data_IF_858099016443
#
_entry.id   IF_858099016443
#
_cell.length_a   1.000
_cell.length_b   1.000
_cell.length_c   1.000
_cell.angle_alpha   90.00
_cell.angle_beta   90.00
_cell.angle_gamma   90.00
#
_symmetry.space_group_name_H-M   'P 1'
#
loop_
_entity.id
_entity.type
_entity.pdbx_description
1 polymer ?
#
# COMPACT_ATOMS: atom_id res chain seq x y z
N UNK A 1 -29.41 50.95 -19.64
CA UNK A 1 -28.07 51.18 -19.90
C UNK A 1 -27.15 51.01 -18.68
N UNK A 2 -26.19 49.86 -19.37
CA UNK A 2 -24.80 49.83 -18.45
C UNK A 2 -24.53 50.01 -16.90
N UNK A 3 -24.37 48.63 -16.75
CA UNK A 3 -23.09 48.29 -16.26
C UNK A 3 -21.94 48.65 -15.18
N UNK A 4 -21.53 47.50 -14.46
CA UNK A 4 -20.33 48.19 -14.15
C UNK A 4 -19.89 48.69 -11.97
N UNK A 5 -18.90 48.65 -11.66
CA UNK A 5 -18.26 47.28 -11.61
C UNK A 5 -17.58 46.83 -10.15
N UNK A 6 -16.92 45.83 -10.01
CA UNK A 6 -15.97 45.07 -8.66
C UNK A 6 -16.41 44.37 -7.83
N UNK A 7 -15.37 43.47 -7.63
CA UNK A 7 -15.09 42.05 -6.34
C UNK A 7 -14.39 42.66 -5.25
N UNK A 8 -14.00 41.74 -4.45
CA UNK A 8 -12.95 40.97 -4.50
C UNK A 8 -13.22 40.42 -3.30
N UNK A 9 -12.60 39.02 -2.87
CA UNK A 9 -12.26 38.42 -1.52
C UNK A 9 -13.00 37.65 -0.52
N UNK A 10 -13.35 36.82 0.05
CA UNK A 10 -12.17 35.31 -0.71
C UNK A 10 -13.70 34.10 -0.52
N UNK A 11 -13.44 32.84 -0.55
CA UNK A 11 -13.63 31.76 -0.29
C UNK A 11 -12.31 30.81 -0.03
N UNK A 12 -11.73 30.98 0.79
CA UNK A 12 -11.02 29.36 1.51
C UNK A 12 -11.48 29.04 3.01
N UNK A 13 -11.99 28.36 3.28
CA UNK A 13 -12.62 28.12 4.20
C UNK A 13 -13.24 27.17 4.21
N UNK A 14 -13.60 26.29 3.64
CA UNK A 14 -14.16 24.71 3.68
C UNK A 14 -13.86 23.75 3.19
N UNK A 15 -12.32 22.85 3.65
CA UNK A 15 -12.42 21.93 4.17
C UNK A 15 -14.00 20.87 4.60
N UNK A 16 -14.26 20.51 3.54
CA UNK A 16 -15.99 19.78 3.75
C UNK A 16 -14.94 18.23 4.72
N UNK A 17 -15.18 18.07 6.17
CA UNK A 17 -14.91 17.02 6.32
C UNK A 17 -16.49 16.14 5.94
N UNK A 18 -15.97 15.25 5.52
CA UNK A 18 -16.98 14.15 4.67
C UNK A 18 -18.05 14.02 5.99
N UNK A 19 -19.25 14.16 5.87
CA UNK A 19 -20.51 14.01 6.62
C UNK A 19 -20.43 12.48 6.64
N UNK A 20 -21.66 11.96 7.52
CA UNK A 20 -21.72 10.35 7.49
C UNK A 20 -22.36 9.80 6.17
N UNK A 21 -22.55 10.36 5.37
CA UNK A 21 -23.74 10.11 3.88
C UNK A 21 -23.06 9.20 3.15
N UNK A 22 -21.35 9.07 3.15
CA UNK A 22 -20.84 8.23 2.39
C UNK A 22 -20.61 6.53 3.12
N UNK A 23 -20.92 6.26 4.04
CA UNK A 23 -21.01 5.28 4.64
C UNK A 23 -22.62 4.54 4.20
N UNK A 24 -23.56 5.25 4.12
CA UNK A 24 -24.77 4.48 3.90
C UNK A 24 -25.12 4.01 2.16
N UNK A 25 -24.35 4.82 1.68
CA UNK A 25 -24.21 4.58 0.12
C UNK A 25 -22.97 2.91 0.13
N UNK A 26 -22.17 2.88 0.83
CA UNK A 26 -21.25 1.54 1.20
C UNK A 26 -22.79 0.50 1.52
N UNK A 27 -23.52 0.71 1.88
CA UNK A 27 -24.49 -0.63 2.92
C UNK A 27 -25.25 -0.71 1.75
N UNK A 28 -25.37 -0.26 0.53
CA UNK A 28 -26.24 -0.85 -0.36
C UNK A 28 -26.16 -2.12 -0.88
N UNK A 29 -27.03 -3.29 -0.99
CA UNK A 29 -26.50 -4.75 -1.42
C UNK A 29 -26.25 -4.64 -2.71
N UNK A 30 -25.43 -5.46 -2.38
CA UNK A 30 -24.91 -6.08 -3.41
C UNK A 30 -24.88 -5.38 -5.58
N UNK A 31 -24.32 -3.95 -5.40
CA UNK A 31 -24.24 -3.43 -6.64
C UNK A 31 -23.18 -4.28 -6.84
N UNK A 32 -23.07 -5.18 -8.03
CA UNK A 32 -22.32 -6.17 -8.80
C UNK A 32 -20.81 -4.85 -8.87
N UNK A 33 -19.84 -5.53 -9.19
CA UNK A 33 -18.55 -4.87 -9.85
C UNK A 33 -18.70 -4.67 -11.25
N UNK A 34 -19.53 -3.38 -11.58
CA UNK A 34 -20.10 -3.15 -13.02
C UNK A 34 -18.64 -2.16 -12.73
N UNK A 35 -17.58 -2.37 -14.05
CA UNK A 35 -16.93 -1.59 -14.22
C UNK A 35 -17.48 0.15 -14.25
N UNK A 36 -17.72 0.91 -13.61
CA UNK A 36 -18.10 2.41 -13.83
C UNK A 36 -17.05 2.83 -14.96
N UNK A 37 -16.81 3.72 -15.66
CA UNK A 37 -16.38 3.96 -16.74
C UNK A 37 -16.37 5.79 -15.73
N UNK A 38 -15.29 6.55 -16.26
CA UNK A 38 -14.64 7.76 -15.92
C UNK A 38 -13.98 8.56 -16.52
N UNK A 39 -14.44 9.67 -16.91
CA UNK A 39 -13.71 10.76 -18.38
C UNK A 39 -12.59 10.79 -17.51
N UNK A 40 -11.37 10.93 -17.77
CA UNK A 40 -10.49 11.59 -17.12
C UNK A 40 -10.15 12.92 -18.17
N UNK A 41 -9.11 13.71 -17.83
CA UNK A 41 -9.05 14.91 -18.60
C UNK A 41 -7.43 14.59 -18.77
N UNK A 42 -6.70 14.39 -19.91
CA UNK A 42 -5.15 15.02 -19.90
C UNK A 42 -4.92 15.82 -20.61
N UNK A 43 -4.56 17.21 -20.22
CA UNK A 43 -4.21 17.95 -20.98
C UNK A 43 -5.38 18.30 -21.93
N UNK A 44 -5.25 18.09 -23.27
CA UNK A 44 -6.39 18.42 -24.16
C UNK A 44 -7.22 17.04 -24.51
N UNK A 45 -6.59 15.82 -24.14
CA UNK A 45 -7.67 14.54 -24.27
C UNK A 45 -8.19 13.98 -23.29
N UNK A 46 -9.28 13.46 -23.52
CA UNK A 46 -9.79 13.17 -22.35
C UNK A 46 -10.00 11.46 -23.00
N UNK A 47 -9.97 10.70 -21.47
CA UNK A 47 -9.60 9.16 -21.84
C UNK A 47 -10.41 8.84 -20.77
N UNK A 48 -11.24 7.80 -21.64
CA UNK A 48 -12.29 7.04 -20.43
C UNK A 48 -11.52 6.10 -19.73
N UNK A 49 -11.50 5.82 -18.61
CA UNK A 49 -10.93 4.72 -18.09
C UNK A 49 -11.77 3.46 -17.11
N UNK A 50 -11.78 2.73 -16.70
CA UNK A 50 -12.69 1.86 -16.18
C UNK A 50 -12.18 2.10 -14.76
N UNK A 51 -13.46 1.77 -13.80
CA UNK A 51 -12.71 1.39 -12.05
C UNK A 51 -13.18 0.28 -11.76
N UNK A 52 -12.50 -0.53 -11.35
CA UNK A 52 -10.88 -0.48 -11.39
C UNK A 52 -10.72 -1.33 -12.57
N UNK A 53 -8.94 -0.03 -12.48
CA UNK A 53 -7.93 -0.61 -13.67
C UNK A 53 -8.17 -2.02 -14.27
N UNK A 54 -7.76 -2.89 -14.90
CA UNK A 54 -7.27 -4.07 -15.31
C UNK A 54 -5.67 -3.95 -15.97
N UNK A 55 -5.60 -4.84 -15.37
CA UNK A 55 -4.44 -5.29 -16.12
C UNK A 55 -3.94 -5.47 -17.56
N UNK A 56 -3.32 -4.66 -18.65
CA UNK A 56 -3.35 -4.85 -20.20
C UNK A 56 -2.12 -5.84 -20.17
N UNK A 57 -2.25 -7.10 -20.57
CA UNK A 57 -1.53 -8.13 -21.37
C UNK A 57 -0.01 -7.00 -21.72
N UNK A 58 1.11 -8.13 -21.65
CA UNK A 58 2.25 -7.51 -22.50
C UNK A 58 3.17 -6.59 -22.38
N UNK A 59 2.89 -5.78 -21.18
CA UNK A 59 3.95 -4.65 -20.74
C UNK A 59 5.07 -4.73 -20.54
N UNK A 60 6.11 -4.39 -21.12
CA UNK A 60 7.53 -4.51 -21.41
C UNK A 60 7.61 -3.51 -20.44
N UNK A 61 8.87 -4.17 -18.89
CA UNK A 61 9.77 -3.01 -18.36
C UNK A 61 10.22 -1.96 -18.44
N UNK A 62 11.07 -1.17 -18.11
CA UNK A 62 11.36 0.14 -18.60
C UNK A 62 11.52 1.27 -19.34
N UNK A 63 10.12 0.95 -19.84
CA UNK A 63 9.51 2.05 -20.16
C UNK A 63 8.89 3.46 -19.12
N UNK A 64 9.80 4.37 -19.35
CA UNK A 64 9.31 5.43 -18.83
C UNK A 64 8.21 5.80 -18.45
N UNK A 65 7.29 5.95 -16.98
CA UNK A 65 5.83 6.10 -16.97
C UNK A 65 5.96 7.85 -17.16
N UNK A 66 6.82 8.65 -16.73
CA UNK A 66 6.86 9.87 -16.77
C UNK A 66 8.37 10.57 -17.08
N UNK A 67 8.70 10.39 -18.80
CA UNK A 67 10.22 11.10 -19.25
C UNK A 67 10.46 12.21 -18.53
N UNK A 68 11.33 12.22 -17.91
CA UNK A 68 12.31 13.88 -17.35
C UNK A 68 11.73 13.69 -15.90
N UNK A 69 11.09 13.31 -15.23
CA UNK A 69 10.46 13.18 -13.59
C UNK A 69 10.84 12.07 -13.33
N UNK A 70 11.17 12.93 -11.88
CA UNK A 70 11.65 11.70 -10.85
C UNK A 70 10.34 11.23 -10.34
N UNK A 71 9.94 10.30 -9.96
CA UNK A 71 9.14 9.23 -9.43
C UNK A 71 9.37 9.15 -7.93
N UNK A 72 9.26 10.16 -7.06
CA UNK A 72 9.40 9.53 -5.50
C UNK A 72 8.12 9.16 -5.43
N UNK A 73 8.12 7.50 -4.63
CA UNK A 73 6.95 6.48 -4.61
C UNK A 73 7.13 6.20 -3.30
N UNK A 74 5.98 6.24 -2.68
CA UNK A 74 5.84 5.98 -1.35
C UNK A 74 5.06 4.60 -1.54
N UNK A 75 4.92 3.31 -1.10
CA UNK A 75 4.66 2.37 -1.01
C UNK A 75 3.91 2.07 0.56
N UNK A 76 2.41 2.50 0.46
CA UNK A 76 2.03 1.90 2.04
C UNK A 76 1.24 0.62 1.85
N UNK A 77 1.44 -0.01 3.25
CA UNK A 77 0.55 -1.35 3.08
C UNK A 77 0.69 -1.71 4.35
N UNK A 78 0.68 -3.18 4.44
CA UNK A 78 1.07 -4.73 5.40
C UNK A 78 1.92 -5.10 5.36
N UNK A 79 1.54 -6.70 5.63
CA UNK A 79 3.08 -7.26 5.46
C UNK A 79 3.04 -7.81 4.06
N UNK A 80 2.65 -7.92 2.92
CA UNK A 80 2.57 -7.67 1.87
C UNK A 80 3.65 -7.03 1.29
N UNK A 81 3.60 -5.33 1.35
CA UNK A 81 4.21 -4.31 0.83
C UNK A 81 5.55 -4.68 1.70
N UNK A 82 5.53 -4.79 3.23
CA UNK A 82 7.17 -5.18 3.87
C UNK A 82 7.62 -6.32 3.16
N UNK A 83 7.10 -7.43 2.64
CA UNK A 83 7.79 -8.39 1.98
C UNK A 83 7.51 -9.34 2.55
N UNK A 84 6.95 -10.00 3.83
CA UNK A 84 7.00 -10.83 4.63
C UNK A 84 6.70 -12.23 3.69
N UNK A 85 7.94 -13.25 4.19
CA UNK A 85 7.87 -14.22 3.60
C UNK A 85 9.17 -14.80 1.83
N UNK A 86 9.43 -13.40 1.47
CA UNK A 86 10.17 -13.06 -0.08
C UNK A 86 11.42 -13.41 0.66
N UNK A 87 12.36 -14.02 0.19
CA UNK A 87 13.69 -14.93 0.63
C UNK A 87 14.63 -13.65 0.79
N UNK A 88 14.42 -12.19 0.15
CA UNK A 88 14.90 -10.88 0.21
C UNK A 88 14.59 -9.70 1.25
N UNK A 89 13.23 -10.02 1.68
CA UNK A 89 12.71 -9.37 2.54
C UNK A 89 11.99 -7.90 1.76
N UNK A 90 12.42 -7.81 0.43
CA UNK A 90 12.00 -6.57 -0.03
C UNK A 90 10.74 -6.84 -1.03
N UNK A 91 9.65 -8.18 -0.80
CA UNK A 91 8.61 -8.09 -1.41
C UNK A 91 8.37 -8.04 -2.73
N UNK A 92 7.75 -6.81 -3.70
CA UNK A 92 7.45 -6.40 -4.66
C UNK A 92 8.29 -5.80 -4.87
N UNK A 93 9.45 -4.49 -4.39
CA UNK A 93 9.88 -3.57 -4.12
C UNK A 93 11.18 -3.30 -5.24
N UNK A 94 11.63 -4.73 -5.09
CA UNK A 94 13.24 -4.41 -5.91
C UNK A 94 12.64 -4.72 -7.53
N UNK A 95 12.09 -5.84 -7.88
CA UNK A 95 11.09 -5.95 -9.07
C UNK A 95 10.41 -4.97 -9.78
N UNK A 96 10.25 -3.96 -8.85
CA UNK A 96 9.27 -2.66 -9.45
C UNK A 96 10.19 -1.97 -9.37
N UNK A 97 11.63 -1.32 -8.48
CA UNK A 97 12.05 -0.50 -9.35
C UNK A 97 13.22 -0.63 -10.40
N UNK A 98 13.17 -2.40 -10.75
CA UNK A 98 13.85 -2.90 -11.72
C UNK A 98 12.71 -2.88 -13.07
N UNK A 99 11.32 -2.76 -12.89
CA UNK A 99 10.41 -2.20 -14.16
C UNK A 99 10.75 -1.37 -14.52
N UNK A 100 10.64 -0.26 -13.37
CA UNK A 100 11.09 1.04 -13.76
C UNK A 100 12.27 1.46 -14.09
N UNK A 101 13.10 1.38 -14.83
CA UNK A 101 14.33 1.64 -15.45
C UNK A 101 14.80 2.18 -16.10
N UNK A 102 13.61 3.04 -16.85
CA UNK A 102 13.25 3.77 -17.71
C UNK A 102 13.16 5.51 -16.83
N UNK A 103 12.94 5.31 -15.39
CA UNK A 103 12.50 6.78 -14.85
C UNK A 103 13.51 6.80 -13.88
N UNK A 104 13.80 8.17 -13.06
CA UNK A 104 14.32 8.26 -11.94
C UNK A 104 13.70 7.73 -10.47
N UNK A 105 13.94 7.29 -9.87
CA UNK A 105 13.11 6.31 -8.73
C UNK A 105 13.64 6.61 -7.39
N UNK A 106 13.10 7.14 -6.50
CA UNK A 106 13.26 7.43 -4.79
C UNK A 106 11.93 7.08 -4.26
N UNK A 107 12.66 6.29 -3.34
CA UNK A 107 11.33 5.24 -2.25
C UNK A 107 11.19 6.51 -1.43
N UNK A 108 9.94 7.17 -1.21
CA UNK A 108 9.84 7.72 0.66
C UNK A 108 8.89 6.57 1.23
N UNK A 109 9.45 6.96 2.80
CA UNK A 109 9.02 6.10 4.27
C UNK A 109 9.66 6.41 4.86
N UNK A 110 9.40 6.37 6.11
CA UNK A 110 10.16 5.82 7.18
C UNK A 110 10.85 4.79 7.89
N UNK A 111 9.78 3.68 7.25
CA UNK A 111 10.50 2.21 7.37
C UNK A 111 11.24 2.06 6.54
N UNK A 112 12.40 1.06 6.66
CA UNK A 112 13.38 0.36 6.25
C UNK A 112 13.03 -0.79 6.30
N UNK A 113 14.21 -1.47 5.24
CA UNK A 113 14.32 -3.19 5.15
C UNK A 113 14.23 -3.85 3.40
N UNK A 114 14.81 -5.09 3.79
CA UNK A 114 14.79 -6.30 2.74
C UNK A 114 16.61 -5.83 1.89
N UNK A 115 17.13 -6.55 1.53
CA UNK A 115 18.33 -6.09 0.62
C UNK A 115 18.54 -5.30 -0.92
N UNK A 116 17.23 -4.62 -1.18
CA UNK A 116 17.17 -4.11 -2.01
C UNK A 116 18.04 -2.72 -1.67
N UNK A 117 18.25 -2.00 -2.62
CA UNK A 117 19.21 -0.18 -2.64
C UNK A 117 18.18 0.60 -2.62
N UNK A 118 17.67 1.63 -1.55
CA UNK A 118 16.44 2.45 -0.91
C UNK A 118 15.50 1.39 -0.97
N UNK A 119 15.10 1.07 -0.19
CA UNK A 119 14.21 -0.34 0.39
C UNK A 119 13.55 0.33 1.61
N UNK A 120 13.16 1.71 1.02
CA UNK A 120 12.30 2.76 2.28
C UNK A 120 10.91 2.49 1.59
N UNK A 121 9.72 2.53 3.06
CA UNK A 121 8.30 2.61 2.20
C UNK A 121 7.52 3.03 3.85
N UNK A 122 6.21 2.65 3.84
CA UNK A 122 5.54 3.29 4.69
C UNK A 122 4.50 2.02 5.06
N UNK A 123 4.93 0.88 5.84
CA UNK A 123 3.93 -0.37 5.61
C UNK A 123 5.03 -1.13 7.06
N UNK A 124 3.52 -1.82 7.36
CA UNK A 124 3.81 -2.36 8.90
C UNK A 124 3.31 -4.07 9.10
N UNK A 125 3.92 -5.07 8.49
CA UNK A 125 3.36 -6.71 9.02
C UNK A 125 2.81 -6.73 10.22
N UNK A 126 1.28 -7.33 9.81
CA UNK A 126 0.55 -7.71 10.34
C UNK A 126 -0.49 -6.35 10.58
N UNK A 127 -0.49 -5.46 10.57
CA UNK A 127 -1.05 -3.78 10.70
C UNK A 127 -2.63 -3.67 9.81
N UNK A 128 -3.72 -3.14 10.60
CA UNK A 128 -4.71 -2.81 10.25
C UNK A 128 -4.51 -1.46 9.45
N UNK A 129 -5.76 -1.16 8.11
CA UNK A 129 -6.03 -0.06 7.90
C UNK A 129 -5.80 1.47 8.90
N UNK A 130 -6.85 1.07 10.03
CA UNK A 130 -6.99 2.02 11.16
C UNK A 130 -5.09 2.16 11.64
N UNK A 131 -3.97 1.11 12.08
CA UNK A 131 -2.92 1.69 12.47
C UNK A 131 -2.09 2.31 11.57
N UNK A 132 -2.25 2.05 9.90
CA UNK A 132 -1.62 2.52 8.99
C UNK A 132 -1.94 4.34 8.94
N UNK A 133 -3.28 4.75 9.24
CA UNK A 133 -3.65 5.97 9.19
C UNK A 133 -2.65 6.63 10.39
N UNK A 134 -3.09 5.81 11.47
CA UNK A 134 -2.66 6.54 12.68
C UNK A 134 -1.24 6.56 12.80
N UNK A 135 0.00 6.16 11.69
CA UNK A 135 1.16 6.15 12.06
C UNK A 135 1.92 6.74 10.55
N UNK A 136 0.81 6.98 9.42
CA UNK A 136 1.80 7.45 8.33
C UNK A 136 2.43 9.14 7.60
N UNK A 137 2.14 9.54 8.83
CA UNK A 137 2.25 10.94 8.78
C UNK A 137 3.40 11.17 8.31
N UNK A 138 4.73 10.94 9.05
CA UNK A 138 6.04 11.18 8.54
C UNK A 138 6.69 10.89 7.58
N UNK A 139 6.11 9.35 6.61
CA UNK A 139 5.91 8.96 5.38
C UNK A 139 5.67 9.86 4.76
N UNK A 140 4.30 10.59 4.83
CA UNK A 140 3.85 11.27 3.81
C UNK A 140 4.19 12.93 3.81
N UNK A 141 4.82 13.35 4.88
CA UNK A 141 5.77 14.53 4.85
C UNK A 141 7.25 14.90 4.17
N UNK A 142 7.03 13.70 3.37
CA UNK A 142 8.19 13.56 2.82
C UNK A 142 7.80 13.80 0.87
N UNK A 143 6.27 14.11 0.89
CA UNK A 143 5.80 14.56 -0.05
C UNK A 143 6.22 13.69 -1.86
N UNK A 144 5.58 12.46 -1.61
CA UNK A 144 5.84 11.66 -2.74
C UNK A 144 5.15 11.90 -3.56
N UNK A 145 5.03 12.33 -4.95
CA UNK A 145 3.91 11.93 -5.96
C UNK A 145 3.64 11.06 -6.87
N UNK A 146 4.22 9.88 -6.41
CA UNK A 146 3.38 8.29 -6.58
C UNK A 146 3.22 7.99 -5.32
N UNK A 147 1.95 7.32 -4.86
CA UNK A 147 1.70 6.43 -3.68
C UNK A 147 0.90 5.07 -4.06
N UNK A 148 1.47 4.17 -3.90
CA UNK A 148 0.61 2.97 -3.64
C UNK A 148 0.10 1.80 -2.46
N UNK A 149 -1.31 2.08 -2.19
CA UNK A 149 -1.49 1.41 -0.86
C UNK A 149 -2.31 0.23 -1.31
N UNK A 150 -1.50 -0.94 -0.34
CA UNK A 150 -2.55 -2.58 -0.99
C UNK A 150 -2.39 -2.17 0.95
N UNK A 151 -3.73 -2.39 1.68
CA UNK A 151 -4.50 -2.15 2.65
C UNK A 151 -5.61 -3.09 2.88
N UNK A 152 -5.58 -3.51 3.98
CA UNK A 152 -6.87 -4.22 4.52
C UNK A 152 -6.75 -6.22 4.70
N UNK A 153 -5.81 -6.43 4.20
CA UNK A 153 -5.38 -7.74 4.65
C UNK A 153 -5.81 -8.27 5.61
N UNK A 154 -5.04 -7.41 6.80
CA UNK A 154 -5.58 -7.64 7.95
C UNK A 154 -7.05 -7.47 8.64
N UNK A 155 -7.26 -6.47 8.24
CA UNK A 155 -8.85 -6.43 8.65
C UNK A 155 -9.46 -7.57 8.39
N UNK A 156 -9.62 -8.36 7.22
CA UNK A 156 -10.18 -9.43 7.40
C UNK A 156 -10.07 -10.77 7.95
N UNK A 157 -8.87 -10.76 8.80
CA UNK A 157 -9.05 -11.34 9.39
C UNK A 157 -9.50 -11.69 10.41
N UNK A 158 -10.47 -12.84 10.61
CA UNK A 158 -11.45 -13.03 11.87
C UNK A 158 -11.04 -13.10 13.07
N UNK A 159 -9.53 -13.33 12.98
CA UNK A 159 -8.78 -13.24 14.26
C UNK A 159 -9.05 -11.62 15.13
N UNK A 160 -9.62 -11.77 16.13
CA UNK A 160 -9.65 -10.40 16.97
C UNK A 160 -7.87 -10.04 17.83
N UNK A 161 -7.24 -10.57 17.48
CA UNK A 161 -5.82 -10.59 17.86
C UNK A 161 -5.03 -9.81 16.67
N UNK A 162 -5.21 -10.07 15.26
CA UNK A 162 -5.08 -9.31 14.13
C UNK A 162 -5.71 -8.58 13.66
N UNK A 163 -7.45 -8.22 13.30
CA UNK A 163 -8.32 -7.33 13.30
C UNK A 163 -8.41 -6.56 13.92
N UNK A 164 -7.98 -5.67 14.87
CA UNK A 164 -8.02 -5.08 16.34
C UNK A 164 -9.52 -4.76 16.01
N UNK A 165 -9.33 -3.85 14.75
CA UNK A 165 -10.94 -2.75 14.86
C UNK A 165 -12.11 -3.21 14.38
N UNK A 166 -11.84 -4.67 14.60
CA UNK A 166 -12.94 -5.98 13.69
C UNK A 166 -12.83 -6.09 12.43
N UNK A 167 -13.39 -7.07 11.63
CA UNK A 167 -13.25 -7.92 10.67
C UNK A 167 -14.55 -7.93 9.52
N UNK A 168 -15.46 -6.58 10.02
CA UNK A 168 -16.14 -6.57 8.92
C UNK A 168 -15.96 -5.33 7.76
N UNK A 169 -16.34 -5.96 6.47
CA UNK A 169 -16.13 -5.61 5.46
C UNK A 169 -16.25 -4.14 5.04
N UNK A 170 -17.43 -3.89 5.34
CA UNK A 170 -17.95 -2.91 5.09
C UNK A 170 -17.17 -1.40 6.11
N UNK A 171 -17.38 -1.41 7.76
CA UNK A 171 -16.29 -0.80 8.57
C UNK A 171 -15.19 -0.96 7.92
N UNK A 172 -14.76 -2.02 7.10
CA UNK A 172 -12.71 -2.05 6.32
C UNK A 172 -12.59 -0.55 5.79
N UNK A 173 -14.22 -1.10 4.92
CA UNK A 173 -14.09 0.03 3.55
C UNK A 173 -14.29 1.76 4.28
N UNK A 174 -15.10 1.75 4.97
CA UNK A 174 -15.10 3.08 5.68
C UNK A 174 -13.24 3.83 6.21
N UNK A 175 -12.90 2.83 7.04
CA UNK A 175 -11.42 3.03 7.79
C UNK A 175 -10.54 3.38 6.27
N UNK A 176 -10.74 2.61 5.14
CA UNK A 176 -9.85 3.12 3.67
C UNK A 176 -10.37 4.66 3.27
N UNK A 177 -11.55 4.41 3.03
CA UNK A 177 -12.11 5.88 2.74
C UNK A 177 -11.39 7.33 3.49
N UNK A 178 -10.93 6.76 4.88
CA UNK A 178 -10.62 7.89 5.88
C UNK A 178 -8.71 7.89 5.64
N UNK A 179 -8.29 6.68 5.51
CA UNK A 179 -7.03 6.93 4.65
C UNK A 179 -6.31 7.28 3.70
N UNK A 180 -7.54 7.20 2.60
CA UNK A 180 -7.26 7.79 1.70
C UNK A 180 -7.44 9.68 1.60
N UNK A 181 -8.55 10.06 2.34
CA UNK A 181 -8.72 11.55 2.40
C UNK A 181 -7.14 11.75 3.10
N UNK A 182 -7.02 11.18 4.16
CA UNK A 182 -5.49 11.77 5.08
C UNK A 182 -4.31 12.04 3.64
N UNK A 183 -4.09 10.90 2.98
CA UNK A 183 -3.19 10.79 1.85
C UNK A 183 -3.23 12.01 1.36
N UNK A 184 -4.65 12.10 0.49
CA UNK A 184 -5.44 13.05 -0.42
C UNK A 184 -4.81 14.43 -0.03
N UNK A 185 -5.06 14.79 1.52
CA UNK A 185 -5.10 16.11 1.62
C UNK A 185 -3.60 16.29 2.55
N UNK A 186 -2.63 15.12 2.97
CA UNK A 186 -1.06 15.63 3.13
C UNK A 186 -0.33 15.71 1.60
N UNK A 187 -0.88 14.99 0.34
CA UNK A 187 0.18 15.20 -0.84
C UNK A 187 -1.10 15.14 -1.77
N UNK A 188 -1.60 17.01 -2.12
CA UNK A 188 -2.77 16.66 -2.77
C UNK A 188 -2.28 16.68 -4.39
N UNK A 189 -0.61 16.78 -4.55
CA UNK A 189 -0.52 16.65 -5.96
C UNK A 189 -0.06 15.45 -6.53
N UNK A 190 -0.42 14.45 -4.95
CA UNK A 190 0.39 13.09 -5.37
C UNK A 190 -0.58 12.07 -6.71
N UNK A 191 0.09 10.91 -7.01
CA UNK A 191 -1.10 10.11 -7.94
C UNK A 191 -1.46 9.34 -7.12
N UNK A 192 -2.30 8.50 -6.68
CA UNK A 192 -2.61 7.54 -5.49
C UNK A 192 -3.47 6.43 -6.28
N UNK A 193 -3.00 5.30 -6.10
CA UNK A 193 -3.14 4.01 -6.62
C UNK A 193 -3.66 3.04 -5.36
N UNK A 194 -4.85 2.61 -5.61
CA UNK A 194 -5.42 2.06 -4.40
C UNK A 194 -5.61 0.64 -5.00
N UNK A 195 -4.81 -0.71 -4.16
CA UNK A 195 -5.05 -1.79 -5.19
C UNK A 195 -6.52 -2.68 -4.06
N UNK A 196 -7.26 -3.05 -5.20
CA UNK A 196 -8.04 -4.02 -4.57
C UNK A 196 -7.41 -5.59 -4.07
N UNK A 197 -7.49 -5.36 -3.56
CA UNK A 197 -6.24 -6.60 -2.62
C UNK A 197 -6.02 -7.74 -3.24
N UNK A 198 -4.69 -8.66 -3.18
CA UNK A 198 -4.87 -9.46 -3.24
C UNK A 198 -5.46 -10.46 -2.72
N UNK A 199 -6.38 -11.79 -3.66
CA UNK A 199 -6.88 -12.66 -2.86
C UNK A 199 -6.67 -13.60 -2.23
N UNK A 200 -6.95 -14.21 -1.17
CA UNK A 200 -6.32 -14.99 -0.08
C UNK A 200 -6.81 -16.55 -0.78
N UNK A 201 -6.25 -17.21 -0.34
CA UNK A 201 -7.44 -19.15 -0.45
C UNK A 201 -7.03 -19.25 1.33
N UNK A 202 -7.51 -18.69 1.88
CA UNK A 202 -7.16 -18.71 3.53
C UNK A 202 -8.67 -19.38 3.84
N UNK A 203 -9.00 -20.20 4.18
CA UNK A 203 -10.68 -20.36 4.45
C UNK A 203 -11.31 -19.75 4.98
N UNK A 204 -10.53 -19.13 6.16
CA UNK A 204 -11.38 -18.64 7.87
C UNK A 204 -10.99 -16.89 7.06
N UNK A 205 -10.74 -16.71 5.91
CA UNK A 205 -10.81 -15.08 5.61
C UNK A 205 -10.66 -14.63 4.15
N UNK A 206 -11.49 -15.70 3.09
CA UNK A 206 -11.32 -15.52 1.75
C UNK A 206 -13.04 -15.07 1.21
N UNK A 207 -13.88 -15.16 1.93
CA UNK A 207 -14.97 -14.80 2.34
C UNK A 207 -14.81 -13.03 2.69
N UNK A 208 -14.76 -12.66 3.79
CA UNK A 208 -14.21 -11.25 4.15
C UNK A 208 -13.12 -10.53 3.24
N UNK A 209 -12.50 -11.41 2.34
CA UNK A 209 -11.34 -10.44 1.56
C UNK A 209 -12.42 -10.37 -0.09
N UNK A 210 -13.05 -11.30 -0.27
CA UNK A 210 -13.81 -11.37 -1.41
C UNK A 210 -15.13 -9.96 -1.39
N UNK A 211 -15.82 -10.30 -0.21
CA UNK A 211 -16.13 -8.89 -0.10
C UNK A 211 -16.17 -7.55 0.06
N UNK A 212 -14.68 -6.93 0.85
CA UNK A 212 -13.73 -6.10 0.86
C UNK A 212 -13.25 -5.52 -0.75
N UNK A 213 -12.58 -6.66 -1.28
CA UNK A 213 -12.72 -6.19 -2.72
C UNK A 213 -13.76 -5.85 -3.52
N UNK A 214 -15.19 -5.90 -3.52
CA UNK A 214 -15.77 -5.82 -3.89
C UNK A 214 -16.46 -3.94 -3.45
N UNK A 215 -16.05 -3.45 -2.42
CA UNK A 215 -16.29 -2.17 -1.95
C UNK A 215 -15.44 -1.18 -1.92
N UNK A 216 -14.09 -1.26 -2.25
CA UNK A 216 -12.88 -0.55 -2.81
C UNK A 216 -13.22 0.64 -3.59
N UNK A 217 -13.55 -0.69 -5.16
CA UNK A 217 -14.07 0.89 -6.08
C UNK A 217 -14.79 1.76 -5.66
N UNK A 218 -15.78 1.51 -4.96
CA UNK A 218 -17.02 2.10 -4.40
C UNK A 218 -16.32 3.02 -3.63
N UNK A 219 -14.82 2.84 -2.95
CA UNK A 219 -14.39 3.89 -1.96
C UNK A 219 -13.99 4.83 -2.62
N UNK A 220 -13.03 4.77 -4.18
CA UNK A 220 -11.64 5.52 -4.69
C UNK A 220 -13.45 6.17 -5.73
N UNK A 221 -14.05 5.94 -6.31
CA UNK A 221 -14.91 6.76 -7.24
C UNK A 221 -15.13 7.61 -6.74
N UNK A 222 -15.67 8.15 -5.64
CA UNK A 222 -16.60 9.72 -5.61
C UNK A 222 -15.07 10.76 -5.52
N UNK A 223 -13.90 9.93 -4.93
CA UNK A 223 -12.77 10.90 -4.91
C UNK A 223 -12.23 11.02 -6.30
N UNK A 224 -12.29 10.38 -7.51
CA UNK A 224 -11.80 10.39 -8.87
C UNK A 224 -12.66 11.74 -9.22
N UNK A 225 -14.28 10.99 -9.39
CA UNK A 225 -15.06 12.48 -9.82
C UNK A 225 -15.30 13.48 -8.80
N UNK A 226 -14.30 13.85 -7.61
CA UNK A 226 -14.20 14.83 -7.62
C UNK A 226 -12.58 15.70 -7.88
N UNK A 227 -12.71 14.62 -9.31
CA UNK A 227 -11.07 15.40 -10.02
C UNK A 227 -9.56 15.10 -8.90
N UNK A 228 -9.74 14.27 -8.05
CA UNK A 228 -8.54 13.62 -7.34
C UNK A 228 -7.68 12.83 -8.26
N UNK A 229 -6.51 12.94 -8.05
CA UNK A 229 -5.70 11.83 -8.80
C UNK A 229 -5.67 10.68 -8.28
N UNK A 230 -6.65 9.94 -8.50
CA UNK A 230 -6.74 8.60 -7.89
C UNK A 230 -7.85 7.58 -8.55
N UNK A 231 -6.65 6.11 -8.39
CA UNK A 231 -7.30 5.24 -9.71
C UNK A 231 -7.57 3.99 -8.24
N UNK A 232 -8.62 3.20 -8.92
CA UNK A 232 -8.40 1.27 -8.33
C UNK A 232 -7.87 0.71 -9.09
N UNK A 233 -7.04 -0.27 -8.48
CA UNK A 233 -6.36 -1.02 -9.49
C UNK A 233 -6.76 -2.42 -8.80
N UNK A 234 -6.72 -3.15 -10.12
CA UNK A 234 -7.29 -4.37 -9.92
C UNK A 234 -6.44 -5.80 -9.27
N UNK A 235 -6.34 -6.22 -8.13
CA UNK A 235 -4.71 -7.58 -7.74
C UNK A 235 -5.80 -8.24 -7.46
N UNK A 236 -7.37 -8.35 -7.99
CA UNK A 236 -8.23 -9.64 -7.06
C UNK A 236 -7.95 -10.51 -8.55
N UNK A 237 -7.62 -10.50 -9.56
CA UNK A 237 -7.60 -10.80 -10.52
C UNK A 237 -6.44 -11.95 -10.26
N UNK A 238 -5.60 -11.63 -9.90
CA UNK A 238 -4.10 -12.65 -9.59
C UNK A 238 -4.68 -13.85 -8.66
N UNK A 239 -3.97 -14.91 -8.99
CA UNK A 239 -4.65 -16.23 -9.14
C UNK A 239 -4.15 -16.70 -7.49
N UNK A 240 -4.31 -17.30 -7.04
CA UNK A 240 -4.10 -17.58 -5.58
C UNK A 240 -2.80 -18.88 -5.82
N UNK A 241 -2.03 -19.45 -6.94
CA UNK A 241 -1.05 -20.24 -6.80
C UNK A 241 0.00 -19.04 -6.99
N UNK A 242 -0.22 -18.00 -6.91
CA UNK A 242 1.43 -17.44 -6.70
C UNK A 242 1.24 -16.95 -4.97
N UNK A 243 0.68 -17.46 -3.93
CA UNK A 243 0.76 -17.36 -2.48
C UNK A 243 1.39 -18.28 -2.16
N UNK A 244 2.27 -18.26 -0.88
CA UNK A 244 3.38 -19.17 -0.30
C UNK A 244 1.64 -20.07 1.05
N UNK A 245 2.53 -20.78 1.03
CA UNK A 245 1.68 -21.71 1.78
C UNK A 245 0.70 -21.60 3.11
N UNK A 246 0.85 -20.18 3.59
CA UNK A 246 -0.16 -19.51 4.60
C UNK A 246 -1.24 -19.07 3.79
N UNK A 247 -0.91 -18.81 2.44
CA UNK A 247 -2.09 -18.47 1.46
C UNK A 247 -2.73 -17.15 1.88
N UNK A 248 -1.80 -16.34 2.51
CA UNK A 248 -1.64 -14.95 2.31
C UNK A 248 -0.79 -14.15 1.96
N UNK A 249 0.40 -14.31 2.15
CA UNK A 249 1.50 -13.89 1.31
C UNK A 249 2.30 -14.32 0.17
N UNK A 250 2.56 -13.53 -0.83
CA UNK A 250 2.99 -13.90 -2.02
C UNK A 250 3.92 -14.80 -1.84
N UNK A 251 4.08 -15.68 -2.89
CA UNK A 251 5.79 -16.29 -2.93
C UNK A 251 6.96 -15.37 -3.80
N UNK A 252 8.12 -15.80 -3.64
CA UNK A 252 9.02 -14.82 -4.55
C UNK A 252 8.08 -14.76 -6.06
N UNK A 253 8.17 -15.87 -7.05
CA UNK A 253 7.56 -15.31 -7.87
C UNK A 253 6.12 -14.21 -7.87
N UNK A 254 5.65 -14.71 -7.17
CA UNK A 254 4.04 -14.12 -6.78
C UNK A 254 4.35 -12.51 -6.27
N UNK A 255 5.59 -12.12 -5.58
CA UNK A 255 5.92 -10.68 -5.01
C UNK A 255 6.40 -10.27 -7.11
N UNK A 256 7.21 -11.13 -7.74
CA UNK A 256 7.51 -10.46 -9.15
C UNK A 256 6.34 -10.15 -10.26
N UNK A 257 5.05 -11.21 -9.75
CA UNK A 257 3.91 -10.60 -10.36
C UNK A 257 3.33 -9.36 -9.86
N UNK A 258 3.45 -9.30 -8.36
CA UNK A 258 2.90 -8.37 -7.70
C UNK A 258 3.36 -7.00 -8.61
N UNK A 259 4.76 -6.96 -8.69
CA UNK A 259 6.03 -5.79 -8.85
C UNK A 259 5.30 -5.24 -10.57
N UNK A 260 5.24 -6.67 -11.35
CA UNK A 260 5.01 -6.46 -12.85
C UNK A 260 3.22 -5.64 -13.22
N UNK A 261 2.71 -6.00 -12.33
CA UNK A 261 0.92 -5.66 -11.97
C UNK A 261 1.08 -4.07 -11.54
N UNK A 262 2.16 -4.17 -10.62
CA UNK A 262 1.80 -2.42 -9.96
C UNK A 262 2.69 -1.44 -11.12
N UNK A 263 3.76 -2.00 -11.66
CA UNK A 263 4.44 -1.23 -12.87
C UNK A 263 3.69 -1.25 -14.29
N UNK A 264 2.43 -1.79 -14.42
CA UNK A 264 1.01 -2.09 -15.60
C UNK A 264 0.48 -1.20 -15.08
N UNK A 265 0.13 -0.90 -14.27
CA UNK A 265 -1.43 0.33 -13.68
C UNK A 265 -0.45 1.57 -13.84
N UNK A 266 0.92 1.64 -13.10
CA UNK A 266 1.27 2.62 -13.35
C UNK A 266 1.43 3.43 -14.57
N UNK A 267 1.46 2.19 -15.61
CA UNK A 267 1.50 2.70 -17.37
C UNK A 267 0.78 3.38 -17.69
N UNK A 268 -0.54 2.95 -17.03
CA UNK A 268 -1.83 3.37 -17.39
C UNK A 268 -2.22 4.64 -16.52
N UNK A 269 -1.42 5.85 -15.88
CA UNK A 269 -1.79 6.76 -15.25
C UNK A 269 -1.31 7.41 -16.29
N UNK A 270 -2.27 9.00 -16.37
CA UNK A 270 -2.18 9.93 -17.42
C UNK A 270 -1.30 10.79 -16.90
N UNK A 271 -0.36 10.83 -17.85
CA UNK A 271 1.19 11.49 -17.73
C UNK A 271 1.32 13.15 -17.23
N UNK A 272 -0.20 13.63 -17.33
CA UNK A 272 -0.49 15.08 -17.19
C UNK A 272 -0.34 15.33 -15.09
N UNK A 273 -1.33 13.57 -14.85
CA UNK A 273 -1.12 13.79 -13.55
C UNK A 273 0.02 13.63 -12.69
N UNK A 274 1.33 13.29 -13.22
CA UNK A 274 2.72 12.76 -12.47
C UNK A 274 3.70 14.19 -12.70
N UNK A 275 3.34 15.30 -11.88
CA UNK A 275 4.80 16.43 -11.19
C UNK A 275 5.61 16.01 -10.87
N UNK A 276 6.91 16.59 -11.14
CA UNK A 276 8.42 16.73 -10.26
C UNK A 276 7.90 16.44 -8.69
N UNK A 277 8.55 15.73 -7.96
CA UNK A 277 8.22 15.62 -6.24
C UNK A 277 8.56 17.31 -5.62
N UNK A 278 7.74 17.51 -4.77
CA UNK A 278 8.21 19.02 -3.95
C UNK A 278 9.04 18.86 -3.37
N UNK A 279 10.07 19.71 -3.20
CA UNK A 279 11.36 19.67 -2.15
C UNK A 279 12.22 18.90 -2.21
N UNK A 280 13.28 18.46 -1.77
CA UNK A 280 14.50 17.44 -1.59
C UNK A 280 13.94 16.40 -1.65
N UNK A 281 14.67 15.40 -1.98
CA UNK A 281 14.77 13.95 -1.53
C UNK A 281 14.90 14.06 0.22
N UNK A 282 13.75 12.42 0.30
CA UNK A 282 14.14 12.34 1.52
C UNK A 282 15.62 12.15 2.32
N UNK A 283 16.34 12.73 3.04
CA UNK A 283 17.48 11.96 4.17
C UNK A 283 17.55 10.79 4.70
N UNK A 284 18.25 10.04 3.87
CA UNK A 284 18.94 8.46 4.85
C UNK A 284 19.61 8.98 5.28
N UNK A 285 19.27 8.38 6.44
CA UNK A 285 20.33 7.84 7.74
C UNK A 285 21.33 6.79 6.65
N UNK A 286 22.60 7.63 6.88
CA UNK A 286 23.22 6.40 6.54
C UNK A 286 23.60 5.38 7.05
N UNK A 287 23.45 4.44 6.54
CA UNK A 287 23.59 2.71 7.07
C UNK A 287 24.94 3.23 8.00
N UNK A 288 25.25 2.89 9.31
CA UNK A 288 26.31 2.53 9.83
C UNK A 288 26.30 0.95 9.38
N UNK A 289 27.17 1.19 8.59
CA UNK A 289 27.90 -0.37 8.43
C UNK A 289 28.68 -0.40 9.44
N UNK A 290 28.07 -1.69 10.60
CA UNK A 290 28.75 -1.67 11.26
C UNK A 290 29.86 -2.57 10.87
N UNK A 291 30.99 -2.13 10.25
CA UNK A 291 32.12 -2.76 10.47
C UNK A 291 32.69 -3.52 11.84
N UNK A 292 31.62 -4.56 11.59
CA UNK A 292 32.34 -5.66 12.94
C UNK A 292 34.08 -5.53 13.04
N UNK A 293 34.28 -4.73 14.10
CA UNK A 293 35.31 -4.84 14.39
C UNK A 293 36.13 -5.94 14.48
N UNK A 294 35.51 -7.17 14.57
CA UNK A 294 35.89 -8.37 14.88
C UNK A 294 36.81 -9.16 13.88
N UNK A 295 37.39 -8.65 12.80
CA UNK A 295 38.31 -8.99 11.97
C UNK A 295 40.10 -8.32 11.58
N UNK A 296 39.80 -7.49 12.45
CA UNK A 296 40.91 -6.53 12.98
C UNK A 296 41.40 -6.30 14.31
N UNK A 297 41.91 -7.62 14.86
CA UNK A 297 42.30 -7.48 16.23
C UNK A 297 42.19 -8.85 16.41
N UNK A 298 43.25 -9.84 15.70
CA UNK A 298 44.49 -10.92 15.86
C UNK A 298 45.65 -10.56 15.92
N UNK A 299 46.00 -9.51 17.10
CA UNK A 299 47.48 -9.18 17.77
C UNK A 299 47.31 -8.53 18.87
N UNK A 300 47.79 -9.26 20.24
CA UNK A 300 47.98 -8.52 21.28
C UNK A 300 46.77 -8.72 22.76
N UNK A 301 47.27 -9.61 23.33
CA UNK A 301 47.23 -9.63 24.54
C UNK A 301 47.21 -8.63 25.96
N UNK A 302 46.16 -8.11 26.33
CA UNK A 302 46.02 -7.94 28.26
C UNK A 302 44.74 -7.41 28.32
N UNK A 303 43.78 -8.33 29.34
CA UNK A 303 43.54 -7.99 30.55
C UNK A 303 42.31 -6.82 30.64
N UNK A 304 41.09 -7.46 31.24
CA UNK A 304 40.08 -6.53 32.40
C UNK A 304 38.78 -6.02 32.01
N UNK A 305 37.73 -7.35 32.67
CA UNK A 305 36.68 -6.54 33.18
C UNK A 305 35.41 -5.67 32.72
N UNK A 306 34.51 -6.38 32.67
CA UNK A 306 33.41 -5.54 33.04
C UNK A 306 32.43 -4.81 32.63
N UNK A 307 31.28 -4.58 32.43
CA UNK A 307 30.06 -3.77 31.72
C UNK A 307 29.13 -4.61 31.04
N UNK A 308 28.06 -4.93 31.70
CA UNK A 308 26.69 -5.44 31.23
C UNK A 308 25.56 -4.29 30.88
N UNK A 309 25.14 -4.23 29.74
CA UNK A 309 24.02 -3.51 29.56
C UNK A 309 23.12 -4.52 29.05
N UNK A 310 22.13 -4.94 29.14
CA UNK A 310 21.08 -5.77 29.01
C UNK A 310 20.49 -5.21 27.72
N UNK A 311 20.12 -5.71 26.84
CA UNK A 311 19.10 -5.83 25.47
C UNK A 311 17.60 -6.50 26.08
N UNK A 312 16.76 -5.79 25.66
CA UNK A 312 15.60 -6.55 26.48
C UNK A 312 14.90 -7.48 24.96
N UNK A 313 14.28 -8.86 25.13
CA UNK A 313 14.39 -9.67 23.71
C UNK A 313 12.98 -9.42 22.96
N UNK A 314 13.73 -9.01 22.10
CA UNK A 314 12.65 -9.98 21.03
C UNK A 314 11.15 -11.03 20.97
N UNK A 315 9.76 -10.93 21.60
CA UNK A 315 9.32 -12.05 21.35
C UNK A 315 8.40 -12.38 19.69
N UNK A 316 8.64 -13.66 19.92
CA UNK A 316 8.20 -14.49 18.55
C UNK A 316 7.22 -15.48 19.26
N UNK A 317 5.65 -15.54 19.09
CA UNK A 317 5.00 -16.47 19.66
C UNK A 317 5.04 -17.38 18.22
N UNK A 318 5.96 -18.60 18.16
CA UNK A 318 5.79 -19.99 17.30
C UNK A 318 4.60 -20.46 17.79
N UNK A 319 3.86 -20.58 16.73
CA UNK A 319 2.24 -21.26 16.30
C UNK A 319 2.65 -23.11 16.49
N UNK A 320 2.08 -23.52 17.26
CA UNK A 320 2.25 -24.82 17.84
C UNK A 320 0.80 -25.04 17.05
N UNK A 321 1.21 -26.65 16.02
CA UNK A 321 0.17 -27.03 15.78
C UNK A 321 -0.35 -27.77 16.56
N UNK A 322 -1.86 -27.60 16.07
CA UNK A 322 -2.51 -28.32 16.88
C UNK A 322 -3.88 -29.51 16.32
N UNK A 323 -2.73 -30.58 16.20
CA UNK A 323 -3.84 -31.86 15.21
C UNK A 323 -4.57 -32.17 16.21
N UNK A 324 -5.87 -32.19 15.45
CA UNK A 324 -6.89 -32.96 16.87
C UNK A 324 -7.38 -34.09 15.87
N UNK A 325 -6.96 -35.28 17.02
CA UNK A 325 -7.26 -36.72 16.86
C UNK A 325 -8.76 -36.74 17.94
N UNK A 326 -9.71 -37.04 17.58
CA UNK A 326 -10.82 -37.26 17.73
C UNK A 326 -11.11 -38.86 17.79
N UNK A 327 -11.00 -39.79 19.55
CA UNK A 327 -11.37 -40.61 19.66
C UNK A 327 -12.96 -40.75 20.52
N UNK A 328 -13.46 -41.20 20.08
CA UNK A 328 -15.20 -41.39 20.67
C UNK A 328 -14.97 -42.32 22.13
N UNK A 329 -15.55 -41.81 22.98
CA UNK A 329 -16.50 -42.52 24.11
C UNK A 329 -18.06 -42.33 24.85
N UNK A 330 -18.69 -43.16 24.36
CA UNK A 330 -20.11 -43.16 25.24
C UNK A 330 -19.84 -43.60 26.42
N UNK A 331 -20.53 -43.28 27.78
CA UNK A 331 -21.01 -44.29 28.46
C UNK A 331 -22.78 -44.58 28.73
N UNK A 332 -22.68 -45.64 28.57
CA UNK A 332 -24.12 -46.30 29.40
C UNK A 332 -25.01 -45.56 30.18
#
# INVERSE_FOLDING_TARGET
MALSLLAVLQPWLAAAAATPVELEALLQPRQSIVPTTVTIQDGDRNTTVAVPLRAVPDVAAGKAIRPDTELRILCIGDSITVGYGSSDSNGYRETLKANLAGDDVVFAGTEHGGSMDDGYYGAWSGQTIQFMSDHIDASLAQLPNVILLHAGTNDMNPNPAVSLQGSDPVEAAGRLGQLIDKILTACPDAVLLVAVIISSCAPIQQANVRDYQALIPAVVQPRLEAGRRILAVDFSELRTDVLSADCVHPSDDGYDLLADQWYNFMTQIPQSWISKPLGDDPVRQATQSVDNPANAAADNNAGSAAGLRRSAPFWIPTAAAAAWHLASWIPA
#
